data_IF_916569887721
#
_entry.id   IF_916569887721
#
_cell.length_a   1.000
_cell.length_b   1.000
_cell.length_c   1.000
_cell.angle_alpha   90.00
_cell.angle_beta   90.00
_cell.angle_gamma   90.00
#
_symmetry.space_group_name_H-M   'P 1'
#
loop_
_entity.id
_entity.type
_entity.pdbx_description
1 polymer ?
#
# COMPACT_ATOMS: atom_id res chain seq x y z
N UNK A 1 10.86 0.90 19.76
CA UNK A 1 9.28 0.68 19.18
C UNK A 1 9.63 -0.94 18.10
N UNK A 2 8.42 -1.72 18.82
CA UNK A 2 8.26 -2.86 17.56
C UNK A 2 8.68 -2.53 16.20
N UNK A 3 9.31 -2.59 15.27
CA UNK A 3 9.40 -2.69 14.00
C UNK A 3 8.19 -2.41 12.93
N UNK A 4 7.57 -3.87 13.43
CA UNK A 4 6.34 -3.82 12.91
C UNK A 4 4.75 -2.73 13.01
N UNK A 5 5.14 -2.38 14.52
CA UNK A 5 4.20 -1.52 15.11
C UNK A 5 4.98 0.23 14.51
N UNK A 6 5.92 0.18 14.12
CA UNK A 6 6.32 1.66 13.47
C UNK A 6 6.49 1.74 12.18
N UNK A 7 6.42 0.53 11.13
CA UNK A 7 5.74 0.62 10.07
C UNK A 7 4.45 0.98 10.01
N UNK A 8 3.83 -0.06 11.10
CA UNK A 8 2.50 0.55 10.41
C UNK A 8 1.84 1.83 11.09
N UNK A 9 2.43 2.56 11.99
CA UNK A 9 1.92 3.91 12.22
C UNK A 9 2.57 5.05 11.04
N UNK A 10 3.72 4.68 10.06
CA UNK A 10 3.89 5.53 9.39
C UNK A 10 3.48 4.96 7.77
N UNK A 11 2.82 3.78 7.61
CA UNK A 11 2.00 3.52 6.77
C UNK A 11 0.45 4.57 6.87
N UNK A 12 0.23 4.03 8.19
CA UNK A 12 -0.79 5.15 8.56
C UNK A 12 -0.87 6.40 8.10
N UNK A 13 0.26 7.14 8.60
CA UNK A 13 0.39 8.60 8.02
C UNK A 13 0.53 8.42 5.99
N UNK A 14 1.28 7.61 5.68
CA UNK A 14 1.27 8.24 4.10
C UNK A 14 -0.06 7.41 3.71
N UNK A 15 -0.49 6.59 4.14
CA UNK A 15 -2.14 6.60 3.69
C UNK A 15 -3.14 7.39 3.90
N UNK A 16 -3.01 8.71 4.72
CA UNK A 16 -3.41 9.23 4.88
C UNK A 16 -3.92 10.17 3.38
N UNK A 17 -2.74 10.24 2.98
CA UNK A 17 -2.05 11.06 1.87
C UNK A 17 -2.32 10.20 0.39
N UNK A 18 -2.25 9.13 0.54
CA UNK A 18 -2.50 7.99 -0.73
C UNK A 18 -4.02 8.09 -0.58
N UNK A 19 -4.89 7.66 -0.05
CA UNK A 19 -6.19 7.27 -0.19
C UNK A 19 -7.49 8.33 -0.31
N UNK A 20 -6.80 9.17 0.29
CA UNK A 20 -7.74 10.54 0.02
C UNK A 20 -8.28 10.85 -1.17
N UNK A 21 -7.19 11.11 -2.12
CA UNK A 21 -7.52 11.72 -3.31
C UNK A 21 -8.58 10.53 -4.39
N UNK A 22 -7.72 9.58 -4.00
CA UNK A 22 -8.86 8.15 -4.51
C UNK A 22 -10.32 8.49 -3.80
N UNK A 23 -10.62 8.04 -2.65
CA UNK A 23 -12.24 8.59 -2.22
C UNK A 23 -12.62 9.69 -2.83
N UNK A 24 -11.80 10.76 -2.92
CA UNK A 24 -12.87 12.16 -3.44
C UNK A 24 -12.99 12.08 -4.98
N UNK A 25 -12.30 11.08 -5.71
CA UNK A 25 -12.39 10.80 -7.00
C UNK A 25 -13.43 9.90 -7.15
N UNK A 26 -13.87 8.85 -6.26
CA UNK A 26 -14.61 8.14 -6.22
C UNK A 26 -16.23 8.11 -6.02
N UNK A 27 -15.88 9.36 -4.83
CA UNK A 27 -17.53 10.08 -4.63
C UNK A 27 -17.95 10.87 -5.25
N UNK A 28 -17.65 12.22 -6.29
CA UNK A 28 -17.64 12.68 -7.06
C UNK A 28 -18.47 12.47 -8.19
N UNK A 29 -18.34 11.16 -8.63
CA UNK A 29 -19.04 10.52 -9.50
C UNK A 29 -19.51 9.32 -9.09
N UNK A 30 -19.86 9.84 -8.09
CA UNK A 30 -20.86 8.45 -7.59
C UNK A 30 -20.49 6.71 -7.77
N UNK A 31 -19.07 6.82 -7.87
CA UNK A 31 -18.87 5.39 -7.97
C UNK A 31 -18.33 5.05 -9.27
N UNK A 32 -18.51 6.35 -10.49
CA UNK A 32 -18.22 5.77 -12.00
C UNK A 32 -17.29 5.71 -12.34
N UNK A 33 -16.28 6.16 -11.64
CA UNK A 33 -14.51 6.80 -11.78
C UNK A 33 -13.89 5.73 -10.56
N UNK A 34 -14.20 4.23 -10.14
CA UNK A 34 -13.52 3.26 -9.87
C UNK A 34 -12.21 3.26 -10.78
N UNK A 35 -12.26 3.16 -11.94
CA UNK A 35 -10.72 3.03 -12.78
C UNK A 35 -10.08 4.57 -12.26
N UNK A 36 -10.79 5.83 -12.13
CA UNK A 36 -9.79 7.10 -11.95
C UNK A 36 -9.25 6.11 -10.57
N UNK A 37 -10.21 6.23 -9.84
CA UNK A 37 -9.99 5.68 -8.29
C UNK A 37 -8.60 5.00 -8.16
N UNK A 38 -8.91 3.72 -8.80
CA UNK A 38 -7.33 2.98 -9.12
C UNK A 38 -6.56 3.27 -9.71
N UNK A 39 -6.07 4.35 -10.83
CA UNK A 39 -5.37 4.76 -11.19
C UNK A 39 -4.23 5.30 -10.20
N UNK A 40 -4.87 6.22 -9.61
CA UNK A 40 -5.00 7.30 -8.75
C UNK A 40 -4.17 6.70 -7.24
N UNK A 41 -4.76 5.70 -7.03
CA UNK A 41 -3.95 4.49 -6.03
C UNK A 41 -2.76 4.16 -6.62
N UNK A 42 -2.81 3.66 -7.27
CA UNK A 42 -1.45 2.92 -7.93
C UNK A 42 -0.36 3.84 -7.90
N UNK A 43 -0.68 5.09 -8.70
CA UNK A 43 0.54 5.91 -8.71
C UNK A 43 0.62 6.60 -7.12
N UNK A 44 -0.04 6.66 -6.68
CA UNK A 44 0.16 7.35 -4.82
C UNK A 44 0.93 6.26 -4.29
N UNK A 45 -0.11 5.57 -4.29
CA UNK A 45 0.85 4.13 -3.42
C UNK A 45 2.22 4.00 -4.18
N UNK A 46 2.59 3.84 -5.13
CA UNK A 46 3.90 3.99 -5.42
C UNK A 46 5.15 4.97 -5.10
N UNK A 47 4.43 6.55 -5.44
CA UNK A 47 5.44 7.67 -5.67
C UNK A 47 5.28 7.61 -3.91
N UNK A 48 4.19 8.15 -3.30
CA UNK A 48 4.20 8.72 -1.71
C UNK A 48 5.39 7.90 -1.12
N UNK A 49 5.40 6.39 -0.89
CA UNK A 49 6.58 5.89 -0.21
C UNK A 49 8.05 6.00 -0.77
N UNK A 50 7.89 5.62 -2.19
CA UNK A 50 8.99 6.00 -2.85
C UNK A 50 9.66 7.27 -2.74
N UNK A 51 9.09 8.32 -3.02
CA UNK A 51 9.82 9.54 -2.24
C UNK A 51 10.00 9.71 -1.16
N UNK A 52 9.39 9.61 0.22
CA UNK A 52 9.51 9.00 1.46
C UNK A 52 10.21 8.13 2.21
N UNK A 53 10.83 7.24 1.30
CA UNK A 53 11.84 6.64 1.41
C UNK A 53 13.52 7.21 0.97
N UNK A 54 13.38 7.98 0.14
CA UNK A 54 14.68 8.78 -0.33
C UNK A 54 14.86 9.61 0.56
N UNK A 55 14.51 10.15 1.37
CA UNK A 55 15.15 10.93 2.90
C UNK A 55 15.99 10.64 4.14
N UNK A 56 17.10 10.62 4.26
CA UNK A 56 18.32 10.17 4.85
C UNK A 56 17.35 9.89 6.60
N UNK A 57 16.50 10.67 6.50
CA UNK A 57 16.08 10.57 7.98
C UNK A 57 14.54 9.71 7.71
N UNK A 58 14.04 9.22 7.03
CA UNK A 58 13.50 7.89 6.84
C UNK A 58 13.75 6.62 7.41
N UNK A 59 14.05 6.36 8.47
CA UNK A 59 14.58 5.30 8.90
C UNK A 59 13.80 4.63 9.87
N UNK A 60 13.62 3.48 10.13
CA UNK A 60 12.43 2.55 10.84
C UNK A 60 13.25 2.03 11.45
N UNK A 61 12.71 1.77 12.78
CA UNK A 61 13.00 1.19 13.92
C UNK A 61 14.75 1.89 14.60
N UNK A 62 15.23 0.41 14.74
CA UNK A 62 17.11 1.17 15.27
C UNK A 62 17.63 2.02 14.18
N UNK A 63 17.21 3.30 13.22
CA UNK A 63 17.32 3.45 12.29
C UNK A 63 17.90 2.65 11.00
N UNK A 64 17.44 1.92 10.74
CA UNK A 64 17.33 1.21 9.53
C UNK A 64 16.60 1.79 8.28
N UNK A 65 17.39 2.15 6.91
CA UNK A 65 16.32 2.79 6.03
C UNK A 65 16.22 1.41 4.99
N UNK A 66 15.02 1.47 4.16
CA UNK A 66 14.71 0.48 3.34
C UNK A 66 14.56 1.29 2.14
N UNK A 67 15.28 0.07 1.42
CA UNK A 67 15.52 0.56 -0.39
C UNK A 67 14.28 0.73 -1.32
N UNK A 68 14.68 1.72 -1.82
CA UNK A 68 13.43 1.98 -2.87
C UNK A 68 13.20 0.76 -3.71
N UNK A 69 14.56 0.45 -4.37
CA UNK A 69 14.35 -0.64 -5.27
C UNK A 69 13.50 -1.90 -5.06
N UNK A 70 13.60 -2.21 -3.36
CA UNK A 70 13.12 -3.44 -2.44
C UNK A 70 11.88 -2.60 -2.35
N UNK A 71 11.54 -1.48 -2.37
CA UNK A 71 9.95 -0.99 -2.52
C UNK A 71 9.44 -1.38 -3.47
N UNK A 72 9.96 -1.20 -4.86
CA UNK A 72 9.12 -1.29 -5.74
C UNK A 72 8.95 -2.53 -6.23
N UNK A 73 9.91 -3.45 -5.59
CA UNK A 73 9.54 -4.50 -6.33
C UNK A 73 8.35 -5.26 -5.38
N UNK A 74 8.78 -4.89 -3.81
CA UNK A 74 7.48 -5.20 -2.89
C UNK A 74 6.19 -4.96 -3.58
N UNK A 75 5.74 -3.92 -3.87
CA UNK A 75 4.33 -2.84 -4.36
C UNK A 75 4.38 -3.91 -5.88
N UNK A 76 4.94 -3.91 -6.59
CA UNK A 76 5.08 -4.85 -7.74
C UNK A 76 4.24 -6.30 -7.21
N UNK A 77 4.46 -7.11 -6.61
CA UNK A 77 4.34 -8.20 -5.85
C UNK A 77 2.96 -8.38 -5.11
N UNK A 78 3.06 -7.34 -4.25
CA UNK A 78 1.49 -7.54 -3.33
C UNK A 78 0.35 -6.83 -4.64
N UNK A 79 1.04 -5.77 -5.26
CA UNK A 79 -0.17 -5.21 -6.65
C UNK A 79 -0.72 -6.44 -6.93
N UNK A 80 0.46 -7.32 -7.68
CA UNK A 80 0.36 -8.73 -8.68
C UNK A 80 -0.05 -9.03 -8.49
N UNK A 81 -0.42 -10.02 -6.75
CA UNK A 81 -1.07 -11.03 -6.54
C UNK A 81 -1.98 -10.62 -5.91
N UNK A 82 -2.81 -9.04 -5.48
CA UNK A 82 -3.71 -8.80 -5.37
C UNK A 82 -4.67 -8.62 -6.62
N UNK A 83 -4.24 -8.31 -7.75
CA UNK A 83 -4.46 -8.21 -9.23
C UNK A 83 -5.24 -9.50 -9.39
N UNK A 84 -4.02 -10.72 -9.52
CA UNK A 84 -4.75 -12.14 -9.26
C UNK A 84 -5.47 -12.11 -8.52
N UNK A 85 -5.84 -12.36 -7.35
CA UNK A 85 -6.70 -12.72 -6.70
C UNK A 85 -8.32 -12.16 -6.79
N UNK A 86 -7.83 -10.74 -6.92
CA UNK A 86 -9.33 -10.07 -7.55
C UNK A 86 -10.22 -10.46 -8.69
N UNK A 87 -8.98 -10.68 -9.67
CA UNK A 87 -9.97 -10.73 -11.08
C UNK A 87 -9.62 -12.29 -11.75
N UNK A 88 -8.46 -13.20 -11.32
CA UNK A 88 -8.97 -14.46 -11.78
C UNK A 88 -8.74 -15.48 -10.63
N UNK A 89 -9.38 -15.13 -9.16
CA UNK A 89 -8.99 -16.56 -8.24
C UNK A 89 -9.79 -16.76 -7.41
N UNK A 90 -10.39 -15.40 -6.76
CA UNK A 90 -11.20 -15.04 -5.57
C UNK A 90 -12.52 -14.30 -6.03
N UNK A 91 -13.83 -15.30 -5.89
CA UNK A 91 -15.32 -15.20 -5.72
C UNK A 91 -15.48 -14.00 -4.71
N UNK A 92 -15.84 -12.63 -5.63
CA UNK A 92 -16.13 -11.61 -4.74
C UNK A 92 -17.70 -11.62 -4.30
N UNK A 93 -18.43 -12.22 -5.35
CA UNK A 93 -19.61 -12.17 -4.84
C UNK A 93 -20.39 -11.91 -3.57
N UNK A 94 -19.88 -12.36 -2.69
CA UNK A 94 -20.26 -11.45 -0.98
C UNK A 94 -20.05 -10.57 -0.56
N UNK A 95 -18.69 -9.91 -1.30
CA UNK A 95 -18.56 -8.25 -1.16
C UNK A 95 -19.11 -7.36 -1.91
N UNK A 96 -20.13 -8.31 -3.06
CA UNK A 96 -21.05 -7.41 -3.52
C UNK A 96 -22.09 -7.28 -3.02
N UNK A 97 -22.71 -8.39 -1.89
CA UNK A 97 -23.99 -8.44 -1.44
C UNK A 97 -23.85 -7.77 -0.01
N UNK A 98 -22.73 -6.97 0.15
CA UNK A 98 -22.40 -6.22 1.45
C UNK A 98 -23.55 -4.54 1.23
N UNK A 99 -23.92 -4.07 2.29
CA UNK A 99 -24.10 -3.02 2.19
C UNK A 99 -22.57 -1.51 1.55
N UNK A 100 -23.27 -0.58 0.75
CA UNK A 100 -22.35 0.36 0.21
C UNK A 100 -21.29 0.66 0.77
N UNK A 101 -21.42 0.60 2.51
CA UNK A 101 -20.66 1.64 3.24
C UNK A 101 -19.79 0.11 3.74
N UNK A 102 -20.08 -1.10 4.21
CA UNK A 102 -19.27 -2.39 4.49
C UNK A 102 -18.43 -2.58 3.43
N UNK A 103 -18.56 -2.41 2.08
CA UNK A 103 -17.77 -2.36 0.70
C UNK A 103 -16.61 -1.50 0.61
N UNK A 104 -17.38 0.02 1.18
CA UNK A 104 -16.17 1.12 0.94
C UNK A 104 -14.99 0.78 2.06
N UNK A 105 -15.31 0.36 3.25
CA UNK A 105 -14.98 0.09 4.26
C UNK A 105 -13.64 -0.94 3.91
N UNK A 106 -14.10 -2.25 3.51
CA UNK A 106 -13.40 -3.22 3.23
C UNK A 106 -12.47 -2.73 1.96
N UNK A 107 -12.60 -2.03 0.94
CA UNK A 107 -11.72 -1.38 0.30
C UNK A 107 -10.44 -0.26 0.58
N UNK A 108 -11.15 0.49 1.33
CA UNK A 108 -9.90 0.93 2.48
C UNK A 108 -9.52 0.75 3.37
N UNK A 109 -9.53 -0.58 3.60
CA UNK A 109 -9.13 -1.61 4.50
C UNK A 109 -7.56 -2.32 3.69
N UNK A 110 -8.06 -2.99 2.28
CA UNK A 110 -7.54 -3.31 1.27
C UNK A 110 -6.13 -2.44 0.85
N UNK A 111 -7.09 -1.43 1.04
CA UNK A 111 -5.83 -0.37 0.12
C UNK A 111 -5.24 -0.22 1.24
N UNK A 112 -5.09 0.00 2.54
CA UNK A 112 -4.10 0.53 3.68
C UNK A 112 -3.06 -0.57 4.06
N UNK A 113 -3.82 -1.89 4.03
CA UNK A 113 -3.15 -3.52 3.88
C UNK A 113 -1.55 -3.69 2.86
N UNK A 114 -2.45 -2.84 1.68
CA UNK A 114 -1.72 -3.33 0.41
C UNK A 114 -0.08 -2.56 0.89
N UNK A 115 -0.54 -0.93 1.49
CA UNK A 115 0.96 -0.01 1.28
C UNK A 115 1.64 -0.89 2.50
N UNK A 116 0.65 -1.02 3.38
CA UNK A 116 1.44 -1.42 4.83
C UNK A 116 2.27 -2.74 4.46
N UNK A 117 1.78 -4.22 3.52
CA UNK A 117 2.59 -5.39 3.62
C UNK A 117 3.93 -4.91 2.68
N UNK A 118 3.61 -3.64 1.72
CA UNK A 118 4.71 -3.59 0.55
C UNK A 118 6.07 -3.05 1.56
N UNK A 119 5.56 -2.26 2.53
CA UNK A 119 6.87 -1.49 3.14
C UNK A 119 7.37 -2.43 4.03
N UNK A 120 6.49 -3.60 4.88
CA UNK A 120 7.38 -4.95 5.60
C UNK A 120 7.89 -5.74 4.72
N UNK A 121 7.37 -6.01 3.47
CA UNK A 121 8.54 -7.29 2.38
C UNK A 121 9.42 -6.47 2.18
N UNK A 122 9.17 -5.71 1.67
CA UNK A 122 10.54 -3.63 1.64
C UNK A 122 11.84 -4.17 2.60
N UNK A 123 11.48 -3.90 3.39
CA UNK A 123 11.80 -3.94 4.79
C UNK A 123 12.58 -5.35 5.08
N UNK A 124 11.85 -6.67 4.96
CA UNK A 124 12.85 -7.97 4.73
C UNK A 124 13.51 -8.01 3.81
N UNK A 125 13.13 -7.85 2.59
CA UNK A 125 14.43 -7.87 1.43
C UNK A 125 15.32 -6.91 1.66
N UNK A 126 15.31 -5.80 1.81
CA UNK A 126 16.05 -4.50 2.31
C UNK A 126 17.25 -5.58 3.48
N UNK A 127 16.99 -5.69 4.36
CA UNK A 127 17.40 -6.76 5.24
C UNK A 127 18.58 -7.96 4.50
N UNK A 128 18.12 -8.84 3.77
CA UNK A 128 18.47 -10.38 3.46
C UNK A 128 19.59 -9.60 2.28
N UNK A 129 19.27 -8.65 1.80
CA UNK A 129 20.15 -7.90 0.85
C UNK A 129 21.42 -7.52 1.30
N UNK A 130 21.01 -6.58 2.06
CA UNK A 130 21.80 -5.60 3.01
C UNK A 130 22.90 -5.81 3.81
N UNK A 131 22.58 -7.15 4.60
CA UNK A 131 23.67 -7.89 5.23
C UNK A 131 24.31 -8.50 4.83
N UNK A 132 24.51 -8.63 2.99
CA UNK A 132 25.53 -9.02 2.21
C UNK A 132 26.98 -8.07 2.09
N UNK A 133 26.41 -7.28 2.07
CA UNK A 133 27.63 -5.85 1.53
C UNK A 133 27.85 -5.31 3.13
N UNK A 134 27.56 -5.44 4.18
CA UNK A 134 28.61 -4.31 5.48
C UNK A 134 29.35 -5.59 6.09
#
# INVERSE_FOLDING_TARGET
MNILIDICRRSFYLNLFIVVIPIIAYMIHNGSSATVALVWYLLLSLCMPWAYLSFKSSTFGEGKSISRIAYVVSWVVVHGISYKGIFLGIDLSMLWGWPTVGRDIAFLLAMYFSVTFSLIIAYGLTRLVGDRNE
#
